data_IF_715183888540
#
_entry.id   IF_715183888540
#
_cell.length_a   1.000
_cell.length_b   1.000
_cell.length_c   1.000
_cell.angle_alpha   90.00
_cell.angle_beta   90.00
_cell.angle_gamma   90.00
#
_symmetry.space_group_name_H-M   'P 1'
#
loop_
_entity.id
_entity.type
_entity.pdbx_description
1 polymer ?
#
# COMPACT_ATOMS: atom_id res chain seq x y z
N UNK A 1 -10.97 -49.26 69.41
CA UNK A 1 -12.25 -48.59 69.43
C UNK A 1 -12.00 -47.27 69.23
N UNK A 2 -11.84 -46.81 68.04
CA UNK A 2 -12.19 -47.01 66.96
C UNK A 2 -10.85 -46.50 66.12
N UNK A 3 -10.99 -46.84 64.38
CA UNK A 3 -9.62 -46.83 63.35
C UNK A 3 -10.32 -45.80 62.61
N UNK A 4 -9.61 -45.31 61.74
CA UNK A 4 -9.92 -43.24 60.93
C UNK A 4 -10.86 -43.26 59.74
N UNK A 5 -11.03 -42.12 59.44
CA UNK A 5 -10.77 -41.93 57.98
C UNK A 5 -10.37 -40.74 57.74
N UNK A 6 -8.84 -40.59 56.79
CA UNK A 6 -9.12 -40.27 55.14
C UNK A 6 -9.02 -39.30 54.64
N UNK A 7 -7.25 -39.09 54.50
CA UNK A 7 -7.32 -38.26 53.20
C UNK A 7 -8.12 -37.72 52.94
N UNK A 8 -7.90 -35.90 52.23
CA UNK A 8 -7.69 -35.63 50.88
C UNK A 8 -6.75 -34.25 50.75
N UNK A 9 -5.40 -34.87 50.07
CA UNK A 9 -4.73 -34.04 49.90
C UNK A 9 -5.02 -33.79 48.10
N UNK A 10 -5.80 -32.83 47.75
CA UNK A 10 -6.67 -32.50 46.36
C UNK A 10 -6.36 -30.94 46.23
N UNK A 11 -5.35 -30.91 46.56
CA UNK A 11 -4.81 -28.90 45.77
C UNK A 11 -3.47 -28.69 45.38
N UNK A 12 -2.20 -29.96 44.87
CA UNK A 12 -1.65 -29.62 44.49
C UNK A 12 -1.39 -30.11 42.86
N UNK A 13 -2.66 -29.55 42.27
CA UNK A 13 -2.35 -29.49 40.90
C UNK A 13 -2.08 -27.79 40.95
N UNK A 14 -0.71 -27.19 40.83
CA UNK A 14 -0.44 -25.98 40.46
C UNK A 14 -0.25 -26.94 38.64
N UNK A 15 -1.33 -26.54 38.23
CA UNK A 15 -0.93 -26.53 36.17
C UNK A 15 0.08 -25.46 36.30
N UNK A 16 1.00 -25.97 36.49
CA UNK A 16 2.68 -25.59 35.55
C UNK A 16 2.46 -25.53 34.26
N UNK A 17 1.79 -24.19 33.43
CA UNK A 17 1.16 -23.81 32.31
C UNK A 17 2.95 -23.52 32.16
N UNK A 18 3.03 -24.61 31.19
CA UNK A 18 4.35 -24.56 30.37
C UNK A 18 4.64 -23.03 30.00
N UNK A 19 5.43 -22.43 30.12
CA UNK A 19 5.71 -21.32 29.92
C UNK A 19 6.09 -21.47 28.22
N UNK A 20 5.53 -20.63 27.74
CA UNK A 20 4.93 -20.10 26.30
C UNK A 20 6.22 -19.94 25.63
N UNK A 21 7.68 -20.93 25.37
CA UNK A 21 8.52 -20.59 25.16
C UNK A 21 8.04 -19.62 23.72
N UNK A 22 8.70 -18.25 23.56
CA UNK A 22 8.60 -17.39 22.80
C UNK A 22 9.43 -18.30 21.54
N UNK A 23 8.78 -17.94 20.28
CA UNK A 23 9.41 -18.06 19.00
C UNK A 23 10.95 -17.87 18.89
N UNK A 24 11.37 -18.53 18.48
CA UNK A 24 12.84 -18.31 18.12
C UNK A 24 13.56 -18.08 16.92
N UNK A 25 14.01 -17.27 16.50
CA UNK A 25 14.88 -16.64 15.10
C UNK A 25 16.29 -16.64 15.37
N UNK A 26 16.85 -16.83 14.01
CA UNK A 26 18.30 -16.45 13.82
C UNK A 26 18.50 -15.33 13.42
N UNK A 27 19.11 -14.36 14.70
CA UNK A 27 19.71 -13.02 14.05
C UNK A 27 20.53 -12.28 13.42
N UNK A 28 21.02 -11.73 12.49
CA UNK A 28 22.08 -11.50 11.48
C UNK A 28 22.11 -10.19 11.50
N UNK A 29 23.17 -9.56 11.87
CA UNK A 29 23.26 -7.97 11.30
C UNK A 29 24.04 -8.05 10.41
N UNK A 30 23.93 -6.80 9.61
CA UNK A 30 24.50 -6.54 8.24
C UNK A 30 26.15 -6.47 7.75
N UNK A 31 26.85 -6.78 9.06
CA UNK A 31 28.48 -7.33 9.38
C UNK A 31 28.84 -8.73 9.40
N UNK A 32 27.40 -8.95 8.56
CA UNK A 32 27.70 -10.86 9.10
C UNK A 32 27.57 -11.85 10.39
N UNK A 33 27.64 -11.10 11.55
CA UNK A 33 27.48 -12.07 13.05
C UNK A 33 26.17 -12.09 12.96
N UNK A 34 26.15 -13.52 12.82
CA UNK A 34 24.63 -13.99 13.62
C UNK A 34 24.31 -15.23 15.06
N UNK A 35 23.47 -14.77 15.29
CA UNK A 35 23.21 -15.52 16.90
C UNK A 35 21.85 -15.94 16.53
N UNK A 36 21.02 -16.61 17.74
CA UNK A 36 19.75 -17.09 17.63
C UNK A 36 19.16 -16.32 18.92
N UNK A 37 18.14 -15.72 18.88
CA UNK A 37 17.42 -14.76 19.94
C UNK A 37 15.69 -15.20 20.00
N UNK A 38 15.21 -14.77 21.31
CA UNK A 38 14.52 -15.51 21.55
C UNK A 38 13.40 -14.01 21.06
N UNK A 39 12.16 -14.38 20.15
CA UNK A 39 10.88 -13.27 19.97
C UNK A 39 10.02 -12.71 21.44
N UNK A 40 10.21 -11.04 20.99
CA UNK A 40 9.61 -10.75 22.29
C UNK A 40 8.04 -10.81 21.88
N UNK A 41 6.80 -10.78 22.81
CA UNK A 41 5.75 -10.99 22.73
C UNK A 41 4.89 -9.91 21.56
N UNK A 42 4.18 -10.45 21.10
CA UNK A 42 3.87 -9.90 19.39
C UNK A 42 4.67 -9.86 18.26
N UNK A 43 5.75 -10.74 18.43
CA UNK A 43 6.32 -11.10 17.00
C UNK A 43 6.64 -12.69 16.93
N UNK A 44 5.66 -12.99 16.26
CA UNK A 44 5.29 -14.11 15.82
C UNK A 44 5.61 -14.80 14.66
N UNK A 45 6.87 -14.11 14.04
CA UNK A 45 7.49 -14.20 12.81
C UNK A 45 8.85 -14.17 12.59
N UNK A 46 9.55 -15.23 11.92
CA UNK A 46 11.14 -14.64 11.81
C UNK A 46 11.48 -14.48 10.13
N UNK A 47 11.93 -13.10 10.01
CA UNK A 47 12.49 -12.51 8.74
C UNK A 47 13.56 -13.09 8.21
N UNK A 48 13.76 -12.63 7.47
CA UNK A 48 15.41 -12.77 6.07
C UNK A 48 14.84 -11.57 5.25
N UNK A 49 15.99 -10.47 4.79
CA UNK A 49 15.31 -9.48 4.48
C UNK A 49 17.35 -9.31 3.44
N UNK A 50 16.80 -9.80 2.31
CA UNK A 50 18.26 -9.59 1.29
C UNK A 50 18.16 -8.11 0.47
N UNK A 51 19.52 -7.39 0.70
CA UNK A 51 19.92 -6.75 -0.65
C UNK A 51 20.87 -7.25 -1.77
N UNK A 52 20.62 -7.20 -3.04
CA UNK A 52 20.98 -7.93 -3.64
C UNK A 52 21.43 -6.89 -5.03
N UNK A 53 22.70 -6.12 -5.33
CA UNK A 53 23.41 -5.29 -6.02
C UNK A 53 23.81 -6.13 -6.90
N UNK A 54 23.41 -6.23 -8.57
CA UNK A 54 24.15 -6.64 -9.84
C UNK A 54 24.66 -5.23 -10.72
N UNK A 55 25.95 -5.74 -10.95
CA UNK A 55 26.56 -4.80 -11.65
C UNK A 55 27.61 -5.70 -12.49
N UNK A 56 27.52 -4.92 -14.07
CA UNK A 56 29.04 -5.74 -14.58
C UNK A 56 29.16 -7.52 -14.65
N UNK A 57 28.39 -8.14 -14.03
CA UNK A 57 28.47 -9.67 -14.19
C UNK A 57 29.00 -10.15 -12.49
N UNK A 58 29.06 -9.15 -11.51
CA UNK A 58 29.38 -9.12 -9.85
C UNK A 58 28.17 -8.86 -9.26
N UNK A 59 27.98 -9.55 -8.26
CA UNK A 59 27.10 -9.50 -7.28
C UNK A 59 27.22 -9.46 -5.61
N UNK A 60 26.97 -8.16 -5.53
CA UNK A 60 26.98 -7.64 -3.77
C UNK A 60 25.36 -8.13 -3.17
N UNK A 61 25.66 -8.48 -2.46
CA UNK A 61 24.51 -9.79 -1.52
C UNK A 61 24.89 -9.27 -0.02
N UNK A 62 23.64 -8.82 0.82
CA UNK A 62 23.52 -8.19 2.31
C UNK A 62 22.23 -8.83 2.50
N UNK A 63 22.51 -9.13 3.82
CA UNK A 63 21.67 -10.19 4.28
C UNK A 63 21.12 -9.64 5.51
N UNK A 64 20.11 -9.48 6.38
CA UNK A 64 19.68 -9.41 7.39
C UNK A 64 18.65 -10.19 7.99
N UNK A 65 18.68 -10.65 9.59
CA UNK A 65 17.61 -11.97 9.70
C UNK A 65 17.18 -11.35 11.27
N UNK A 66 16.34 -11.79 11.47
CA UNK A 66 15.47 -11.73 12.93
C UNK A 66 13.98 -11.90 13.27
N UNK A 67 13.96 -11.49 14.14
CA UNK A 67 12.20 -11.61 14.65
C UNK A 67 11.34 -10.04 13.67
N UNK A 68 10.50 -10.45 13.69
CA UNK A 68 9.24 -10.17 13.01
C UNK A 68 7.75 -9.62 13.10
N UNK A 69 6.77 -8.94 13.50
CA UNK A 69 5.47 -9.04 13.48
C UNK A 69 4.41 -9.37 12.58
N UNK A 70 3.56 -10.40 13.13
CA UNK A 70 2.60 -10.86 12.31
C UNK A 70 1.94 -10.52 10.80
N UNK A 71 1.98 -8.97 11.25
CA UNK A 71 1.44 -8.83 9.52
C UNK A 71 2.32 -8.33 8.43
N UNK A 72 3.76 -8.36 8.74
CA UNK A 72 4.87 -8.66 7.67
C UNK A 72 4.34 -9.88 6.70
N UNK A 73 4.99 -9.82 5.88
CA UNK A 73 4.38 -10.68 4.35
C UNK A 73 5.63 -10.76 3.53
N UNK A 74 5.75 -11.54 2.71
CA UNK A 74 6.88 -11.99 2.05
C UNK A 74 6.79 -10.86 0.86
N UNK A 75 7.60 -10.29 0.35
CA UNK A 75 7.58 -9.05 -0.92
C UNK A 75 9.11 -8.97 -1.11
N UNK A 76 8.99 -8.96 -2.89
CA UNK A 76 10.17 -8.29 -3.49
C UNK A 76 10.00 -7.26 -4.54
N UNK A 77 10.91 -6.18 -4.25
CA UNK A 77 10.94 -5.33 -5.29
C UNK A 77 12.55 -4.93 -6.20
N UNK A 78 12.73 -5.15 -7.72
CA UNK A 78 13.89 -5.14 -8.29
C UNK A 78 13.83 -3.69 -9.42
N UNK A 79 14.64 -3.21 -9.34
CA UNK A 79 14.60 -1.74 -10.32
C UNK A 79 16.27 -1.62 -10.92
N UNK A 80 16.38 -0.59 -11.57
CA UNK A 80 17.58 -0.18 -11.88
C UNK A 80 17.74 1.20 -11.44
N UNK A 81 19.03 1.75 -11.36
CA UNK A 81 19.55 2.45 -11.04
C UNK A 81 20.92 2.61 -11.87
N UNK A 82 21.31 3.59 -13.20
CA UNK A 82 22.51 3.72 -14.15
C UNK A 82 22.25 2.34 -14.57
N UNK A 83 23.67 1.38 -14.12
CA UNK A 83 23.93 0.23 -14.84
C UNK A 83 23.70 -0.82 -13.57
N UNK A 84 23.31 -1.01 -12.74
CA UNK A 84 22.71 -1.58 -11.68
C UNK A 84 21.56 -1.74 -11.51
N UNK A 85 21.41 -2.85 -11.48
CA UNK A 85 20.32 -3.86 -10.71
C UNK A 85 19.86 -3.81 -9.03
N UNK A 86 19.13 -3.49 -8.52
CA UNK A 86 19.15 -3.34 -6.72
C UNK A 86 17.55 -4.31 -7.22
N UNK A 87 17.93 -5.31 -5.90
CA UNK A 87 17.06 -6.17 -6.07
C UNK A 87 16.73 -6.35 -4.20
N UNK A 88 15.73 -6.02 -3.83
CA UNK A 88 15.31 -6.32 -2.05
C UNK A 88 14.01 -7.41 -2.39
N UNK A 89 14.58 -8.26 -1.60
CA UNK A 89 13.84 -9.47 -0.85
C UNK A 89 13.35 -9.60 0.45
N UNK A 90 12.04 -9.71 0.95
CA UNK A 90 11.83 -9.97 2.21
C UNK A 90 10.94 -11.11 2.36
N UNK A 91 11.73 -12.09 3.14
CA UNK A 91 10.72 -13.25 3.42
C UNK A 91 10.52 -13.97 4.78
N UNK A 92 9.18 -14.53 5.21
CA UNK A 92 9.14 -14.35 6.49
C UNK A 92 8.56 -15.59 6.84
N UNK A 93 8.24 -16.68 7.85
CA UNK A 93 8.15 -18.05 8.41
C UNK A 93 7.54 -17.60 9.64
N UNK A 94 7.19 -18.94 10.06
CA UNK A 94 6.55 -18.71 11.78
C UNK A 94 6.88 -20.00 12.71
N UNK A 95 7.93 -20.87 11.90
CA UNK A 95 8.70 -22.14 12.99
C UNK A 95 9.56 -21.65 13.18
N UNK A 96 9.91 -22.20 14.66
CA UNK A 96 11.11 -22.02 15.45
C UNK A 96 12.71 -22.25 14.34
N UNK A 97 13.26 -21.32 14.38
CA UNK A 97 14.43 -20.84 13.37
C UNK A 97 14.17 -21.39 11.96
N UNK A 98 13.17 -20.94 11.44
CA UNK A 98 12.94 -21.13 9.62
C UNK A 98 13.57 -20.47 9.58
N UNK A 99 14.37 -18.92 9.57
CA UNK A 99 14.93 -18.56 8.98
C UNK A 99 16.68 -18.77 8.93
N UNK A 100 16.71 -19.60 8.89
CA UNK A 100 18.21 -20.36 9.30
C UNK A 100 18.69 -20.52 7.87
N UNK A 101 20.37 -20.01 7.73
CA UNK A 101 20.64 -20.09 6.31
C UNK A 101 20.93 -21.67 6.02
N UNK A 102 19.86 -22.09 4.38
CA UNK A 102 20.13 -23.28 3.98
C UNK A 102 21.66 -23.10 2.99
N UNK A 103 22.58 -23.92 3.18
CA UNK A 103 23.72 -23.79 3.01
C UNK A 103 23.39 -24.25 1.03
N UNK A 104 24.19 -23.61 0.04
CA UNK A 104 24.09 -24.01 -1.29
C UNK A 104 22.95 -23.77 -2.35
N UNK A 105 21.97 -23.13 -1.80
CA UNK A 105 20.96 -22.33 -2.72
C UNK A 105 20.84 -21.26 -2.95
N UNK A 106 21.88 -21.10 -3.96
CA UNK A 106 21.63 -20.21 -5.01
C UNK A 106 20.48 -20.60 -5.86
N UNK A 107 19.78 -20.17 -5.30
CA UNK A 107 18.43 -20.44 -6.79
C UNK A 107 18.34 -20.31 -7.90
N UNK A 108 18.85 -20.96 -8.98
CA UNK A 108 19.23 -20.41 -10.28
C UNK A 108 17.89 -19.56 -10.67
N UNK A 109 18.48 -18.74 -10.84
CA UNK A 109 18.35 -17.48 -11.92
C UNK A 109 16.64 -18.05 -13.07
N UNK A 110 15.54 -18.40 -12.98
CA UNK A 110 15.08 -19.26 -13.73
C UNK A 110 14.59 -18.35 -15.45
N UNK A 111 15.79 -18.97 -16.51
CA UNK A 111 15.29 -18.15 -17.08
C UNK A 111 14.57 -18.58 -18.18
N UNK A 112 13.53 -17.32 -18.11
CA UNK A 112 12.10 -17.96 -18.83
C UNK A 112 12.02 -16.21 -19.15
N UNK A 113 11.25 -16.52 -19.79
CA UNK A 113 11.05 -14.91 -20.77
C UNK A 113 10.04 -14.22 -19.97
N UNK A 114 10.24 -13.66 -19.30
CA UNK A 114 9.46 -12.74 -17.97
C UNK A 114 8.35 -11.83 -18.34
N UNK A 115 7.61 -11.14 -17.62
CA UNK A 115 7.06 -9.59 -17.53
C UNK A 115 8.43 -9.20 -18.07
N UNK A 116 8.50 -7.62 -18.82
CA UNK A 116 9.22 -6.49 -19.19
C UNK A 116 8.68 -5.21 -18.66
N UNK A 117 9.36 -4.78 -17.92
CA UNK A 117 8.70 -3.43 -16.88
C UNK A 117 9.60 -2.34 -17.69
N UNK A 118 9.16 -1.25 -17.07
CA UNK A 118 9.67 0.07 -17.30
C UNK A 118 10.72 -0.02 -16.03
N UNK A 119 11.96 0.31 -15.57
CA UNK A 119 12.35 0.89 -14.42
C UNK A 119 13.74 2.31 -14.62
N UNK A 120 13.49 2.45 -13.06
CA UNK A 120 13.76 3.77 -12.83
C UNK A 120 14.37 3.66 -11.74
N UNK A 121 15.19 4.71 -11.26
CA UNK A 121 15.19 5.18 -9.15
C UNK A 121 15.13 6.66 -9.46
N UNK A 122 15.06 7.12 -8.33
CA UNK A 122 15.50 9.11 -7.62
C UNK A 122 16.83 9.07 -7.59
N UNK A 123 17.37 7.70 -6.94
CA UNK A 123 18.85 7.77 -6.61
C UNK A 123 19.91 8.49 -7.96
N UNK A 124 19.46 7.92 -8.86
CA UNK A 124 20.26 8.41 -10.16
C UNK A 124 19.58 9.81 -10.93
N UNK A 125 18.36 9.93 -10.61
CA UNK A 125 17.05 10.85 -11.36
C UNK A 125 16.65 10.59 -12.56
N UNK A 126 16.79 8.99 -12.72
CA UNK A 126 16.37 8.49 -14.00
C UNK A 126 14.58 8.78 -13.79
N UNK A 127 14.02 8.43 -12.96
CA UNK A 127 12.65 8.27 -13.11
C UNK A 127 12.47 10.11 -13.19
N UNK A 128 12.52 10.89 -12.45
CA UNK A 128 12.35 12.38 -12.86
C UNK A 128 12.88 13.00 -14.30
N UNK A 129 13.76 12.34 -15.13
CA UNK A 129 14.04 12.87 -15.89
C UNK A 129 13.82 12.16 -17.03
N UNK A 130 12.58 10.94 -16.77
CA UNK A 130 12.28 10.04 -17.75
C UNK A 130 12.87 8.99 -18.24
N UNK A 131 14.24 8.73 -18.49
CA UNK A 131 15.22 7.69 -18.22
C UNK A 131 14.87 6.18 -18.24
N UNK A 132 13.77 5.97 -18.02
CA UNK A 132 13.46 4.43 -17.67
C UNK A 132 14.09 3.43 -18.80
N UNK A 133 14.86 3.13 -17.95
CA UNK A 133 15.62 1.59 -18.69
C UNK A 133 13.97 0.48 -18.69
N UNK A 134 14.64 -0.70 -19.66
CA UNK A 134 13.84 -1.73 -19.77
C UNK A 134 14.35 -2.81 -18.34
N UNK A 135 13.55 -3.48 -17.76
CA UNK A 135 14.33 -4.32 -16.63
C UNK A 135 13.33 -5.90 -17.00
N UNK A 136 13.84 -6.75 -17.78
CA UNK A 136 12.93 -8.07 -17.14
C UNK A 136 12.37 -8.50 -16.12
N UNK A 137 11.31 -9.25 -15.40
CA UNK A 137 11.08 -10.03 -14.21
C UNK A 137 11.76 -11.09 -14.24
N UNK A 138 12.09 -11.07 -12.89
CA UNK A 138 12.79 -13.01 -12.59
C UNK A 138 12.12 -13.87 -12.19
N UNK A 139 10.67 -13.53 -11.46
CA UNK A 139 9.94 -14.59 -11.27
C UNK A 139 8.93 -14.30 -11.94
N UNK A 140 7.98 -15.38 -11.74
CA UNK A 140 6.69 -15.48 -12.65
C UNK A 140 5.57 -14.83 -12.22
N UNK A 141 5.22 -14.94 -10.75
CA UNK A 141 4.76 -13.92 -9.62
C UNK A 141 4.68 -12.36 -9.78
N UNK A 142 5.86 -11.70 -10.45
CA UNK A 142 6.46 -10.60 -10.61
C UNK A 142 5.81 -9.48 -11.43
N UNK A 143 5.09 -8.05 -10.66
CA UNK A 143 4.11 -7.37 -11.50
C UNK A 143 5.25 -6.09 -11.64
N UNK A 144 5.04 -5.28 -12.67
CA UNK A 144 5.60 -4.19 -13.05
C UNK A 144 5.09 -3.14 -11.65
N UNK A 145 6.20 -2.58 -11.19
CA UNK A 145 5.40 -1.97 -9.78
C UNK A 145 6.14 -0.34 -10.11
N UNK A 146 5.22 0.32 -9.72
CA UNK A 146 5.58 2.15 -9.76
C UNK A 146 5.37 2.59 -7.95
N UNK A 147 6.64 2.99 -6.95
CA UNK A 147 6.63 3.32 -5.92
C UNK A 147 7.05 4.82 -5.81
N UNK A 148 6.25 5.44 -4.88
CA UNK A 148 6.36 6.43 -5.13
C UNK A 148 5.96 7.39 -3.66
N UNK A 149 7.31 7.63 -2.42
CA UNK A 149 7.26 7.85 -1.48
C UNK A 149 7.63 9.14 -1.57
N UNK A 150 7.23 10.06 -0.43
CA UNK A 150 7.54 11.29 -0.32
C UNK A 150 7.49 11.58 1.21
N UNK A 151 8.54 12.24 1.87
CA UNK A 151 8.49 12.49 3.23
C UNK A 151 8.96 14.06 3.39
N UNK A 152 8.33 14.98 4.58
CA UNK A 152 7.90 16.26 4.56
C UNK A 152 9.59 16.23 5.52
N UNK A 153 9.80 15.01 6.35
CA UNK A 153 11.11 15.88 7.08
C UNK A 153 12.36 14.58 6.83
N UNK A 154 13.50 15.54 6.60
CA UNK A 154 14.99 15.03 5.91
C UNK A 154 15.51 14.12 7.40
N UNK A 155 14.80 13.09 7.34
CA UNK A 155 15.29 12.09 8.83
C UNK A 155 15.01 10.43 8.56
N UNK A 156 16.51 10.21 8.09
CA UNK A 156 16.09 8.73 8.74
C UNK A 156 16.14 8.41 6.88
N UNK A 157 17.69 7.44 6.53
CA UNK A 157 18.21 6.54 5.45
C UNK A 157 17.18 6.25 4.25
N UNK A 158 18.48 7.15 2.85
CA UNK A 158 17.66 7.79 1.80
C UNK A 158 17.06 6.40 1.15
N UNK A 159 15.36 5.97 1.14
CA UNK A 159 14.61 4.96 0.67
C UNK A 159 14.29 5.84 -0.68
N UNK A 160 14.13 5.29 -1.62
CA UNK A 160 14.24 5.86 -3.06
C UNK A 160 12.80 6.56 -2.75
N UNK A 161 12.29 7.61 -3.39
CA UNK A 161 11.24 8.68 -3.56
C UNK A 161 10.70 8.28 -4.23
N UNK A 162 10.72 7.60 -6.13
CA UNK A 162 10.32 6.91 -6.82
C UNK A 162 11.19 6.27 -7.65
N UNK A 163 10.39 4.52 -8.16
CA UNK A 163 11.26 3.69 -7.97
C UNK A 163 10.06 3.04 -8.91
N UNK A 164 10.79 2.51 -10.15
CA UNK A 164 9.97 1.42 -11.30
C UNK A 164 10.60 0.50 -11.07
N UNK A 165 9.82 -0.68 -11.19
CA UNK A 165 10.87 -1.70 -11.33
C UNK A 165 9.53 -3.14 -11.70
N UNK A 166 10.39 -4.29 -11.16
CA UNK A 166 9.45 -5.82 -11.41
C UNK A 166 9.27 -5.89 -9.63
N UNK A 167 8.21 -6.94 -9.27
CA UNK A 167 7.96 -6.82 -7.74
C UNK A 167 6.71 -7.66 -7.27
N UNK A 168 6.84 -8.20 -6.13
CA UNK A 168 5.39 -8.37 -5.64
C UNK A 168 5.45 -7.66 -4.29
N UNK A 169 4.28 -6.48 -3.93
CA UNK A 169 4.45 -5.97 -2.70
C UNK A 169 2.75 -6.24 -2.18
N UNK A 170 2.63 -6.30 -1.08
CA UNK A 170 1.17 -6.44 -0.38
C UNK A 170 0.21 -4.84 -0.91
N UNK A 171 -0.92 -5.39 -1.47
CA UNK A 171 -1.55 -3.95 -1.94
C UNK A 171 -1.66 -4.31 -3.46
N UNK A 172 -1.18 -5.34 -3.86
CA UNK A 172 -1.37 -5.78 -5.48
C UNK A 172 -2.33 -6.31 -5.57
N UNK A 173 -2.98 -7.12 -6.96
CA UNK A 173 -3.30 -6.15 -7.85
C UNK A 173 -4.03 -4.50 -7.37
N UNK A 174 -3.68 -3.95 -8.09
CA UNK A 174 -4.16 -2.28 -7.91
C UNK A 174 -3.42 -0.98 -7.25
N UNK A 175 -3.84 -0.06 -7.44
CA UNK A 175 -3.17 1.54 -6.87
C UNK A 175 -3.60 1.46 -5.34
N UNK A 176 -2.29 1.37 -4.39
CA UNK A 176 -2.76 1.46 -3.28
C UNK A 176 -1.80 2.50 -2.64
N UNK A 177 -2.65 3.62 -1.55
CA UNK A 177 -2.31 4.88 -1.16
C UNK A 177 -2.25 4.89 0.46
N UNK A 178 -1.11 5.87 1.20
CA UNK A 178 -1.00 6.10 2.43
C UNK A 178 -1.01 7.17 2.58
N UNK A 179 -1.49 8.30 2.92
CA UNK A 179 -0.94 9.56 3.46
C UNK A 179 -0.98 10.10 5.26
N UNK A 180 -0.25 10.98 5.42
CA UNK A 180 -0.80 11.50 6.73
C UNK A 180 0.32 13.23 6.40
N UNK A 181 0.21 13.60 7.89
CA UNK A 181 0.80 15.20 8.11
C UNK A 181 2.07 15.21 6.95
N UNK A 182 2.80 14.18 7.25
CA UNK A 182 4.63 14.26 6.86
C UNK A 182 4.78 13.37 5.75
N UNK A 183 4.20 12.38 5.67
CA UNK A 183 4.10 11.37 4.68
C UNK A 183 3.32 10.89 3.89
N UNK A 184 3.67 10.86 2.48
CA UNK A 184 2.88 9.84 1.28
C UNK A 184 3.47 9.19 0.99
N UNK A 185 2.61 7.81 0.44
CA UNK A 185 3.29 6.99 0.08
C UNK A 185 2.27 6.30 -1.41
N UNK A 186 2.46 6.14 -2.65
CA UNK A 186 1.69 5.16 -3.19
C UNK A 186 2.45 4.23 -3.62
N UNK A 187 1.89 3.05 -4.57
CA UNK A 187 1.95 2.03 -4.93
C UNK A 187 1.17 1.98 -6.26
N UNK A 188 1.42 1.60 -7.19
CA UNK A 188 0.94 0.83 -8.52
C UNK A 188 1.30 -0.37 -8.86
N UNK A 189 0.23 -1.43 -8.82
CA UNK A 189 0.72 -2.81 -9.69
C UNK A 189 0.22 -2.69 -10.79
N UNK A 190 0.91 -3.42 -11.83
CA UNK A 190 0.41 -3.97 -13.15
C UNK A 190 0.72 -4.84 -13.85
N UNK A 191 -0.29 -6.03 -14.34
CA UNK A 191 0.14 -6.85 -15.23
C UNK A 191 0.46 -7.57 -16.67
N UNK A 192 0.88 -6.39 -16.99
CA UNK A 192 1.22 -6.17 -18.80
C UNK A 192 2.44 -5.75 -19.00
N UNK A 193 2.53 -5.92 -20.17
CA UNK A 193 4.14 -5.49 -20.71
C UNK A 193 4.48 -3.94 -20.63
N UNK A 194 5.15 -3.29 -20.04
CA UNK A 194 5.46 -2.01 -19.78
C UNK A 194 4.25 -1.50 -19.18
N UNK A 195 3.23 -1.75 -18.78
CA UNK A 195 2.09 -1.03 -17.79
C UNK A 195 2.60 0.25 -17.13
N UNK A 196 3.67 0.14 -16.79
CA UNK A 196 4.08 1.25 -15.17
C UNK A 196 4.93 1.91 -16.27
N UNK A 197 5.11 1.83 -17.88
CA UNK A 197 5.69 3.10 -18.35
C UNK A 197 4.57 4.50 -18.67
N UNK A 198 5.30 5.63 -18.57
CA UNK A 198 4.71 7.16 -19.16
C UNK A 198 4.67 7.69 -18.02
N UNK A 199 4.20 9.37 -17.83
CA UNK A 199 4.26 10.28 -17.45
C UNK A 199 4.01 9.54 -16.10
N UNK A 200 4.86 10.17 -14.80
CA UNK A 200 4.67 10.24 -13.44
C UNK A 200 3.58 10.44 -12.94
N UNK A 201 2.62 10.26 -11.71
CA UNK A 201 1.15 10.17 -11.73
C UNK A 201 0.09 11.50 -12.26
N UNK A 202 0.94 12.86 -12.88
CA UNK A 202 0.16 13.86 -12.83
C UNK A 202 -0.30 13.91 -14.46
N UNK A 203 -0.65 12.91 -15.31
CA UNK A 203 -1.21 12.57 -16.41
C UNK A 203 -2.37 11.47 -16.73
N UNK A 204 -2.39 10.68 -15.46
CA UNK A 204 -3.47 9.68 -15.61
C UNK A 204 -5.00 9.45 -14.73
N UNK A 205 -5.74 9.65 -15.30
CA UNK A 205 -7.31 9.15 -14.35
C UNK A 205 -6.79 8.35 -13.51
N UNK A 206 -6.67 8.12 -11.98
CA UNK A 206 -6.70 6.99 -11.27
C UNK A 206 -7.70 7.33 -10.41
N UNK A 207 -7.80 6.34 -9.69
CA UNK A 207 -8.86 5.93 -8.60
C UNK A 207 -7.89 5.12 -7.34
N UNK A 208 -7.69 5.89 -5.97
CA UNK A 208 -6.94 5.53 -5.00
C UNK A 208 -7.49 4.88 -3.97
N UNK A 209 -7.38 3.85 -3.71
CA UNK A 209 -7.63 3.42 -2.17
C UNK A 209 -6.93 3.46 -1.09
N UNK A 210 -6.65 3.93 0.09
CA UNK A 210 -6.41 3.21 1.26
C UNK A 210 -6.71 4.32 2.68
N UNK A 211 -5.83 4.41 3.55
CA UNK A 211 -5.93 5.01 4.90
C UNK A 211 -5.29 6.03 4.85
N UNK A 212 -6.21 7.17 5.29
CA UNK A 212 -5.88 8.48 5.44
C UNK A 212 -5.97 9.37 6.69
N UNK A 213 -5.55 10.16 6.74
CA UNK A 213 -5.74 11.08 7.92
C UNK A 213 -7.17 11.96 7.78
N UNK A 214 -8.13 12.70 8.96
CA UNK A 214 -9.13 13.42 8.73
C UNK A 214 -8.20 14.39 8.04
N UNK A 215 -8.05 15.18 8.08
CA UNK A 215 -7.07 16.34 7.52
C UNK A 215 -7.08 16.26 6.34
N UNK A 216 -6.95 15.48 5.47
CA UNK A 216 -6.60 14.68 3.88
C UNK A 216 -8.19 14.62 3.24
N UNK A 217 -9.18 14.46 3.99
CA UNK A 217 -10.67 14.06 3.62
C UNK A 217 -11.08 15.86 2.82
N UNK A 218 -10.48 16.58 4.10
CA UNK A 218 -10.61 18.16 4.17
C UNK A 218 -10.07 19.60 2.84
N UNK A 219 -9.15 18.69 3.01
CA UNK A 219 -7.92 19.67 1.60
C UNK A 219 -7.49 19.56 0.85
N UNK A 220 -7.33 20.41 -0.48
CA UNK A 220 -6.90 20.52 -1.24
C UNK A 220 -5.49 20.73 -1.72
N UNK A 221 -4.96 20.50 -0.48
CA UNK A 221 -3.25 20.91 -0.69
C UNK A 221 -2.78 20.21 -1.35
N UNK A 222 -3.20 18.75 -1.69
CA UNK A 222 -2.91 17.69 -2.07
C UNK A 222 -2.77 18.02 -3.72
N UNK A 223 -3.58 18.39 -4.28
CA UNK A 223 -3.40 18.91 -5.64
C UNK A 223 -1.75 19.45 -6.20
N UNK A 224 -1.35 20.69 -5.28
CA UNK A 224 -0.60 21.82 -5.43
C UNK A 224 1.03 20.91 -5.46
N UNK A 225 1.02 20.63 -3.78
CA UNK A 225 1.76 19.62 -3.94
C UNK A 225 2.53 18.41 -5.00
N UNK A 226 1.74 17.66 -5.35
CA UNK A 226 1.85 16.61 -6.41
C UNK A 226 1.63 16.66 -8.01
N UNK A 227 1.17 18.34 -8.18
CA UNK A 227 0.59 18.36 -9.70
C UNK A 227 -0.36 17.34 -10.18
N UNK A 228 -1.44 17.09 -9.42
CA UNK A 228 -2.33 16.42 -9.20
C UNK A 228 -3.60 17.30 -10.04
N UNK A 229 -3.86 17.20 -11.33
CA UNK A 229 -5.36 17.78 -11.60
C UNK A 229 -6.66 17.09 -11.26
N UNK A 230 -7.66 18.03 -11.10
CA UNK A 230 -9.16 17.50 -10.96
C UNK A 230 -9.17 16.18 -10.23
N UNK A 231 -8.57 16.55 -8.49
CA UNK A 231 -9.00 15.73 -7.53
C UNK A 231 -9.84 15.50 -6.40
N UNK A 232 -10.63 14.45 -6.72
CA UNK A 232 -12.20 14.06 -5.68
C UNK A 232 -11.73 13.12 -4.74
N UNK A 233 -11.86 13.55 -3.68
CA UNK A 233 -11.30 12.76 -2.80
C UNK A 233 -13.20 12.46 -1.70
N UNK A 234 -13.51 10.65 -1.33
CA UNK A 234 -14.30 10.43 -0.55
C UNK A 234 -13.18 9.83 0.16
N UNK A 235 -14.05 9.85 1.73
CA UNK A 235 -13.27 9.32 2.83
C UNK A 235 -14.80 8.61 4.28
N UNK A 236 -14.13 7.49 4.46
CA UNK A 236 -15.41 6.94 5.54
C UNK A 236 -14.93 6.30 6.32
N UNK A 237 -15.27 6.12 7.43
CA UNK A 237 -14.79 5.57 8.79
C UNK A 237 -15.64 4.08 8.87
N UNK A 238 -14.07 3.15 9.36
CA UNK A 238 -14.09 1.77 9.21
C UNK A 238 -14.00 0.70 8.68
N UNK A 239 -13.47 -0.37 8.67
CA UNK A 239 -12.96 -1.30 7.90
C UNK A 239 -13.63 -1.86 6.97
N UNK A 240 -12.80 -1.15 5.82
CA UNK A 240 -13.54 -1.95 4.41
C UNK A 240 -14.68 -1.10 3.61
N UNK A 241 -15.36 0.28 4.28
CA UNK A 241 -15.86 1.15 4.26
C UNK A 241 -15.74 1.76 2.82
N UNK A 242 -14.04 1.67 2.19
CA UNK A 242 -13.98 1.68 0.99
C UNK A 242 -14.12 0.86 0.05
N UNK A 243 -14.46 0.05 -0.03
CA UNK A 243 -14.81 -0.56 -1.04
C UNK A 243 -15.43 -0.91 -2.72
N UNK A 244 -15.41 -1.25 -3.64
CA UNK A 244 -16.08 -0.83 -4.78
C UNK A 244 -17.38 -0.88 -5.30
N UNK A 245 -17.55 -1.70 -4.56
CA UNK A 245 -19.21 -1.39 -3.91
C UNK A 245 -20.10 -0.56 -3.76
N UNK A 246 -19.56 0.36 -3.29
CA UNK A 246 -20.36 1.54 -2.30
C UNK A 246 -20.13 3.09 -3.34
N UNK A 247 -19.14 2.93 -4.43
CA UNK A 247 -18.84 3.91 -5.47
C UNK A 247 -20.01 3.99 -6.32
N UNK A 248 -20.93 2.71 -6.62
CA UNK A 248 -21.86 2.60 -7.67
C UNK A 248 -23.21 3.27 -7.02
N UNK A 249 -23.42 3.38 -5.56
CA UNK A 249 -24.71 3.91 -5.10
C UNK A 249 -24.73 5.47 -5.02
N UNK A 250 -22.96 6.08 -5.22
CA UNK A 250 -23.15 7.37 -5.01
C UNK A 250 -22.86 8.10 -6.29
N UNK A 251 -23.01 7.25 -7.51
CA UNK A 251 -23.41 7.25 -8.61
C UNK A 251 -24.99 7.23 -9.48
N UNK A 252 -25.51 6.40 -8.38
CA UNK A 252 -27.16 6.19 -8.62
C UNK A 252 -27.93 7.31 -7.72
N UNK A 253 -27.11 7.94 -7.07
CA UNK A 253 -27.93 9.26 -6.26
C UNK A 253 -27.45 10.93 -7.21
N UNK A 254 -27.50 10.70 -8.47
CA UNK A 254 -27.93 11.42 -9.24
C UNK A 254 -29.31 12.09 -9.34
N UNK A 255 -30.11 12.97 -9.22
CA UNK A 255 -31.63 13.43 -8.93
C UNK A 255 -32.04 12.72 -10.17
N UNK A 256 -33.62 12.39 -9.63
CA UNK A 256 -34.48 12.26 -10.88
C UNK A 256 -34.88 12.46 -11.64
N UNK A 257 -34.57 12.33 -13.19
CA UNK A 257 -34.57 13.15 -14.19
C UNK A 257 -36.18 13.47 -14.14
N UNK A 258 -36.04 15.17 -14.53
CA UNK A 258 -37.82 15.53 -14.91
C UNK A 258 -38.20 14.73 -15.48
N UNK A 259 -39.62 14.17 -15.15
CA UNK A 259 -40.68 13.92 -15.35
C UNK A 259 -41.42 14.75 -16.01
N UNK A 260 -42.15 14.58 -17.14
CA UNK A 260 -42.90 15.42 -18.11
C UNK A 260 -43.92 16.08 -17.38
N UNK A 261 -43.75 17.46 -17.03
CA UNK A 261 -45.03 18.06 -16.09
C UNK A 261 -46.25 17.89 -16.50
N UNK A 262 -47.28 17.73 -16.00
CA UNK A 262 -48.28 17.90 -16.09
C UNK A 262 -49.42 19.47 -16.45
N UNK A 263 -49.93 19.13 -17.40
CA UNK A 263 -50.76 20.49 -17.57
C UNK A 263 -51.44 20.63 -16.91
N UNK A 264 -51.33 22.00 -16.15
CA UNK A 264 -52.53 22.33 -15.31
C UNK A 264 -53.51 23.56 -15.91
N UNK A 265 -54.36 22.88 -16.17
CA UNK A 265 -55.61 23.47 -16.88
C UNK A 265 -55.88 25.36 -15.20
N UNK A 266 -55.38 26.55 -16.19
CA UNK A 266 -56.44 27.84 -15.84
C UNK A 266 -57.48 27.77 -15.80
N UNK A 267 -58.64 27.65 -15.40
CA UNK A 267 -59.98 28.31 -15.54
C UNK A 267 -60.11 29.90 -15.24
N UNK A 268 -60.00 30.81 -16.42
CA UNK A 268 -59.88 32.29 -15.85
C UNK A 268 -61.49 32.70 -15.57
N UNK A 269 -61.40 33.52 -13.94
CA UNK A 269 -62.38 33.88 -14.38
C UNK A 269 -62.97 35.21 -14.17
N UNK A 270 -63.69 35.91 -14.95
CA UNK A 270 -63.52 36.95 -15.49
C UNK A 270 -64.32 37.77 -14.23
N UNK A 271 -63.96 38.69 -13.43
CA UNK A 271 -64.72 40.01 -13.16
C UNK A 271 -64.35 41.69 -13.31
N UNK A 272 -65.47 42.12 -14.37
CA UNK A 272 -65.59 43.21 -14.59
C UNK A 272 -65.60 44.65 -13.78
N UNK A 273 -65.06 45.44 -13.76
CA UNK A 273 -65.17 46.45 -13.07
C UNK A 273 -64.62 47.81 -13.68
N UNK A 274 -64.80 48.37 -14.60
CA UNK A 274 -65.16 49.67 -15.09
C UNK A 274 -64.89 50.96 -13.46
N UNK A 275 -64.55 52.13 -14.11
CA UNK A 275 -64.60 53.30 -15.15
C UNK A 275 -63.77 54.23 -14.50
N UNK A 276 -62.95 55.30 -15.26
CA UNK A 276 -62.91 56.51 -15.32
C UNK A 276 -61.43 56.71 -14.50
N UNK A 277 -60.54 57.34 -15.22
CA UNK A 277 -60.42 59.29 -14.59
C UNK A 277 -58.94 59.52 -14.86
N UNK A 278 -58.63 60.13 -15.09
CA UNK A 278 -57.37 61.33 -14.96
C UNK A 278 -55.57 61.04 -15.03
N UNK A 279 -55.40 60.93 -15.86
CA UNK A 279 -53.73 62.08 -16.17
C UNK A 279 -53.30 62.10 -14.81
N UNK A 280 -52.28 62.38 -14.35
CA UNK A 280 -51.14 63.56 -13.96
C UNK A 280 -49.99 62.86 -13.81
N UNK A 281 -48.90 64.29 -14.41
CA UNK A 281 -47.26 64.05 -14.16
C UNK A 281 -46.67 64.29 -13.07
N UNK A 282 -45.01 64.12 -13.27
CA UNK A 282 -44.50 64.51 -12.17
C UNK A 282 -44.07 63.88 -11.04
N UNK A 283 -42.55 63.43 -10.55
CA UNK A 283 -41.19 63.79 -10.97
C UNK A 283 -40.42 62.74 -10.71
#
# INVERSE_FOLDING_TARGET
>A
MDRPPLLLPLLWLHTCLPASKGLRCVRCERTGACGVEECVPGQALCRTTALHVWEGGEELKVVERGCAHPEKTNRTMSYRTGPQIITLTETVCASDLCNKPTPGQAAPFPRSRYLECASCASSDMSCERRREQSLQCRHPGDQCLEVVSHRSQEGSLRDERHSRGCGHLPGCPGPTGFHNNHTFHFLLCCNTSNCNKGPGLGNRSYTVRGCATASWCQSLHVAEAFSLTHLSVTCCAGHGCNSPASDAEHRRGGAPRPGPAPLGLLLTALATSRLWGVTLLWT
#
